data_IF_800486358479
#
_entry.id   IF_800486358479
#
_cell.length_a   1.000
_cell.length_b   1.000
_cell.length_c   1.000
_cell.angle_alpha   90.00
_cell.angle_beta   90.00
_cell.angle_gamma   90.00
#
_symmetry.space_group_name_H-M   'P 1'
#
loop_
_entity.id
_entity.type
_entity.pdbx_description
1 polymer ?
#
# COMPACT_ATOMS: atom_id res chain seq x y z
N UNK A 1 7.56 -5.72 -0.90
CA UNK A 1 6.02 -6.47 -0.79
C UNK A 1 5.38 -6.34 -2.09
N UNK A 2 4.32 -6.93 -2.62
CA UNK A 2 3.49 -7.45 -3.37
C UNK A 2 2.33 -5.92 -3.47
N UNK A 3 2.63 -4.86 -4.62
CA UNK A 3 1.85 -4.08 -4.20
C UNK A 3 0.54 -4.42 -4.65
N UNK A 4 -0.63 -4.40 -3.69
CA UNK A 4 -2.37 -4.80 -4.29
C UNK A 4 -3.04 -3.98 -4.15
N UNK A 5 -2.53 -2.41 -4.12
CA UNK A 5 -3.39 -1.66 -5.24
C UNK A 5 -3.03 -1.31 -6.43
N UNK A 6 -1.46 -1.07 -6.82
CA UNK A 6 -1.41 -1.62 -8.36
C UNK A 6 -2.18 -2.46 -9.14
N UNK A 7 -2.30 -4.10 -8.60
CA UNK A 7 -2.77 -5.01 -9.10
C UNK A 7 -4.63 -4.54 -9.47
N UNK A 8 -4.87 -4.10 -8.44
CA UNK A 8 -6.57 -4.25 -8.54
C UNK A 8 -6.60 -2.73 -9.62
N UNK A 9 -6.32 -2.20 -9.22
CA UNK A 9 -6.18 -0.40 -10.17
C UNK A 9 -5.82 -1.25 -11.36
N UNK A 10 -5.11 -1.79 -11.93
CA UNK A 10 -4.42 -2.09 -13.27
C UNK A 10 -5.82 -2.86 -13.74
N UNK A 11 -6.46 -4.59 -12.75
CA UNK A 11 -7.52 -4.93 -13.40
C UNK A 11 -8.39 -4.14 -13.58
N UNK A 12 -8.89 -3.28 -12.52
CA UNK A 12 -10.06 -2.35 -13.34
C UNK A 12 -9.93 -1.48 -14.24
N UNK A 13 -8.67 -1.11 -14.84
CA UNK A 13 -8.84 -0.60 -15.90
C UNK A 13 -8.82 -1.73 -17.48
N UNK A 14 -8.90 -2.49 -16.85
CA UNK A 14 -9.05 -3.97 -18.05
C UNK A 14 -8.11 -4.30 -18.85
N UNK A 15 -6.70 -4.04 -17.79
CA UNK A 15 -5.87 -5.17 -17.90
C UNK A 15 -5.60 -6.89 -17.84
N UNK A 16 -4.94 -7.39 -18.60
CA UNK A 16 -5.02 -9.10 -18.95
C UNK A 16 -4.41 -9.04 -17.39
N UNK A 17 -4.41 -10.21 -16.50
CA UNK A 17 -3.51 -10.76 -15.49
C UNK A 17 -1.76 -11.04 -15.41
N UNK A 18 -1.81 -11.28 -17.26
CA UNK A 18 -0.47 -11.45 -17.67
C UNK A 18 0.59 -9.91 -17.28
N UNK A 19 -0.16 -9.03 -17.95
CA UNK A 19 -0.04 -7.80 -18.18
C UNK A 19 0.42 -7.19 -16.81
N UNK A 20 -0.37 -7.10 -16.05
CA UNK A 20 -0.09 -7.12 -14.69
C UNK A 20 0.55 -7.48 -14.23
N UNK A 21 0.97 -8.75 -14.05
CA UNK A 21 2.03 -9.84 -13.53
C UNK A 21 3.06 -9.28 -13.70
N UNK A 22 3.59 -9.00 -15.48
CA UNK A 22 4.55 -7.90 -15.61
C UNK A 22 4.99 -6.60 -14.99
N UNK A 23 3.94 -5.70 -14.89
CA UNK A 23 4.08 -4.55 -14.30
C UNK A 23 3.75 -4.27 -12.97
N UNK A 24 3.18 -5.42 -11.98
CA UNK A 24 3.42 -5.31 -11.01
C UNK A 24 4.90 -6.49 -10.06
N UNK A 25 5.68 -7.06 -11.24
CA UNK A 25 7.01 -7.40 -10.98
C UNK A 25 6.37 -8.76 -9.41
N UNK A 26 5.49 -9.20 -10.28
CA UNK A 26 4.65 -10.83 -9.29
C UNK A 26 4.47 -11.94 -10.34
N UNK A 27 4.12 -13.02 -9.63
CA UNK A 27 3.76 -14.04 -10.40
C UNK A 27 1.85 -13.99 -10.79
N UNK A 28 1.66 -14.80 -11.80
CA UNK A 28 0.38 -14.31 -12.19
C UNK A 28 -0.41 -15.21 -11.30
N UNK A 29 -0.30 -15.73 -10.64
CA UNK A 29 -1.33 -16.76 -9.41
C UNK A 29 -1.20 -15.84 -8.31
N UNK A 30 -0.52 -14.85 -7.96
CA UNK A 30 -0.55 -13.97 -6.83
C UNK A 30 -1.10 -12.54 -7.55
N UNK A 31 -1.74 -12.35 -8.52
CA UNK A 31 -2.94 -11.17 -9.00
C UNK A 31 -4.17 -12.03 -9.41
N UNK A 32 -4.05 -13.54 -9.80
CA UNK A 32 -5.13 -14.02 -9.80
C UNK A 32 -5.88 -14.20 -8.16
N UNK A 33 -5.09 -14.41 -6.81
CA UNK A 33 -5.79 -14.99 -5.94
C UNK A 33 -5.84 -13.23 -5.13
N UNK A 34 -5.18 -12.27 -5.84
CA UNK A 34 -5.46 -10.72 -5.14
C UNK A 34 -6.91 -10.67 -5.82
N UNK A 35 -6.72 -10.69 -6.75
CA UNK A 35 -8.42 -10.61 -7.69
C UNK A 35 -9.42 -11.30 -7.12
N UNK A 36 -9.74 -12.46 -6.58
CA UNK A 36 -10.00 -13.58 -6.19
C UNK A 36 -10.61 -13.24 -4.57
N UNK A 37 -9.67 -12.49 -4.04
CA UNK A 37 -10.01 -12.09 -2.58
C UNK A 37 -10.61 -10.64 -2.59
N UNK A 38 -10.17 -9.93 -3.70
CA UNK A 38 -10.97 -8.61 -3.57
C UNK A 38 -12.09 -8.94 -4.20
N UNK A 39 -12.97 -9.52 -4.88
CA UNK A 39 -14.10 -10.18 -4.89
C UNK A 39 -15.18 -10.85 -3.99
N UNK A 40 -14.42 -11.82 -3.30
CA UNK A 40 -14.48 -11.89 -1.89
C UNK A 40 -14.88 -11.41 -0.74
N UNK A 41 -14.53 -10.20 -0.76
CA UNK A 41 -14.59 -8.62 0.14
C UNK A 41 -15.75 -7.82 -0.22
N UNK A 42 -15.84 -8.36 -1.36
CA UNK A 42 -16.74 -7.10 -2.12
C UNK A 42 -16.14 -6.17 -2.18
N UNK A 43 -15.12 -5.74 -2.90
CA UNK A 43 -14.47 -4.58 -2.67
C UNK A 43 -14.57 -4.60 -4.68
N UNK A 44 -15.36 -3.73 -4.62
CA UNK A 44 -15.50 -2.96 -6.06
C UNK A 44 -14.77 -1.71 -6.54
N UNK A 45 -14.98 -1.05 -7.91
CA UNK A 45 -14.07 0.05 -8.49
C UNK A 45 -14.53 1.19 -7.31
N UNK A 46 -15.87 1.62 -6.59
CA UNK A 46 -15.63 2.50 -6.28
C UNK A 46 -15.41 2.18 -4.88
N UNK A 47 -15.57 1.37 -4.11
CA UNK A 47 -15.05 1.27 -2.77
C UNK A 47 -13.28 1.03 -2.56
N UNK A 48 -12.96 0.42 -3.96
CA UNK A 48 -11.76 0.75 -3.93
C UNK A 48 -10.85 1.70 -3.85
N UNK A 49 -11.46 2.77 -4.92
CA UNK A 49 -10.57 4.46 -4.82
C UNK A 49 -11.12 4.83 -2.86
N UNK A 50 -11.99 4.73 -2.33
CA UNK A 50 -11.75 5.14 -1.33
C UNK A 50 -10.96 4.51 -0.06
N UNK A 51 -10.29 3.51 -0.45
CA UNK A 51 -9.69 2.86 0.66
C UNK A 51 -8.21 3.03 0.37
N UNK A 52 -7.09 3.31 2.15
CA UNK A 52 -6.35 3.40 1.61
C UNK A 52 -5.68 2.37 1.44
N UNK A 53 -4.46 2.36 1.39
CA UNK A 53 -3.26 1.02 1.25
C UNK A 53 -3.48 0.45 2.09
N UNK A 54 -3.57 0.59 3.44
CA UNK A 54 -3.67 -0.26 5.09
C UNK A 54 -5.13 -0.72 5.31
N UNK A 55 -6.06 -0.14 5.35
CA UNK A 55 -7.34 -0.63 5.20
C UNK A 55 -7.77 -1.48 3.78
N UNK A 56 -7.26 -1.09 2.56
CA UNK A 56 -7.24 -2.61 1.19
C UNK A 56 -6.05 -3.65 2.01
N UNK A 57 -5.16 -3.62 2.78
CA UNK A 57 -4.57 -4.94 3.22
C UNK A 57 -5.05 -5.29 4.25
N UNK A 58 -6.18 -4.69 5.58
CA UNK A 58 -6.58 -5.53 6.08
C UNK A 58 -7.47 -6.03 6.02
N UNK A 59 -8.56 -5.44 4.87
CA UNK A 59 -9.63 -6.32 3.84
C UNK A 59 -9.31 -7.49 3.76
N UNK A 60 -8.26 -7.54 2.52
CA UNK A 60 -7.97 -8.16 1.87
C UNK A 60 -6.98 -9.69 2.85
N UNK A 61 -5.99 -9.40 3.57
CA UNK A 61 -5.58 -9.80 4.41
C UNK A 61 -5.58 -9.50 5.89
N UNK A 62 -6.74 -9.63 6.84
CA UNK A 62 -6.04 -8.99 7.87
C UNK A 62 -5.09 -9.81 9.08
N UNK A 63 -4.84 -11.00 8.95
CA UNK A 63 -4.07 -11.59 9.45
C UNK A 63 -2.65 -11.05 9.28
N UNK A 64 -2.86 -9.88 8.07
CA UNK A 64 -1.05 -9.48 8.23
C UNK A 64 -0.83 -8.48 8.81
N UNK A 65 -2.23 -7.64 9.07
CA UNK A 65 -2.19 -6.51 9.50
C UNK A 65 -2.26 -6.46 11.13
N UNK A 66 -3.12 -7.77 11.75
CA UNK A 66 -3.63 -7.98 13.07
C UNK A 66 -3.39 -8.88 13.47
N UNK A 67 -2.78 -9.49 14.42
CA UNK A 67 -2.75 -10.59 14.83
C UNK A 67 -3.90 -10.83 15.99
N UNK A 68 -4.60 -11.90 15.10
CA UNK A 68 -5.70 -12.32 16.22
C UNK A 68 -5.43 -12.79 17.46
N UNK A 69 -5.98 -12.70 18.44
CA UNK A 69 -5.66 -13.32 19.43
C UNK A 69 -5.03 -11.77 20.85
N UNK A 70 -4.56 -11.04 20.60
CA UNK A 70 -3.47 -9.64 20.67
C UNK A 70 -4.27 -8.23 21.03
N UNK A 71 -4.55 -7.77 22.04
CA UNK A 71 -4.99 -6.52 22.08
C UNK A 71 -4.41 -5.13 22.05
N UNK A 72 -4.93 -4.68 21.11
CA UNK A 72 -4.34 -3.52 20.29
C UNK A 72 -4.07 -2.77 21.25
N UNK A 73 -3.04 -1.77 21.88
CA UNK A 73 -2.44 -0.53 22.55
C UNK A 73 -3.25 0.68 21.92
N UNK A 74 -4.02 1.30 23.49
CA UNK A 74 -5.18 2.62 22.97
C UNK A 74 -3.49 3.79 23.32
N UNK A 75 -2.99 3.77 22.11
CA UNK A 75 -2.11 4.91 21.63
C UNK A 75 -2.53 6.52 22.28
N UNK A 76 -3.79 6.66 22.27
CA UNK A 76 -4.34 8.04 22.46
C UNK A 76 -4.29 8.40 23.99
N UNK A 77 -4.47 7.18 24.57
CA UNK A 77 -4.73 7.62 26.25
C UNK A 77 -3.26 7.04 26.68
N UNK A 78 -2.24 6.52 26.04
CA UNK A 78 -0.92 6.24 26.12
C UNK A 78 0.37 7.44 26.11
N UNK A 79 -0.42 8.09 25.13
CA UNK A 79 0.39 9.50 24.48
C UNK A 79 0.09 10.25 25.82
N UNK A 80 -1.43 10.46 25.72
CA UNK A 80 -1.86 11.24 27.68
C UNK A 80 -1.07 11.45 28.18
N UNK A 81 -1.07 10.07 28.70
CA UNK A 81 0.03 9.45 29.79
C UNK A 81 1.29 9.85 29.65
N UNK A 82 1.71 10.12 28.82
CA UNK A 82 3.19 10.31 28.24
C UNK A 82 3.46 11.33 28.50
N UNK A 83 2.81 12.43 27.60
CA UNK A 83 2.81 13.52 27.72
C UNK A 83 2.59 14.26 28.91
N UNK A 84 1.56 13.76 29.90
CA UNK A 84 1.13 14.29 31.49
C UNK A 84 2.25 13.68 32.40
N UNK A 85 3.63 13.04 32.56
CA UNK A 85 4.31 12.20 32.90
C UNK A 85 5.81 12.06 32.71
N UNK A 86 5.91 12.94 31.56
CA UNK A 86 7.71 12.61 30.92
C UNK A 86 7.59 10.82 30.63
N UNK A 87 6.83 10.37 30.06
CA UNK A 87 6.81 8.65 30.01
C UNK A 87 8.17 8.17 29.01
N UNK A 88 8.87 7.64 29.50
CA UNK A 88 9.73 6.95 27.85
C UNK A 88 8.53 5.72 27.38
N UNK A 89 8.85 5.63 26.02
CA UNK A 89 7.84 4.69 25.46
C UNK A 89 8.23 3.26 26.01
N UNK A 90 9.10 3.38 26.18
CA UNK A 90 9.42 1.55 26.92
C UNK A 90 8.48 1.57 28.79
N UNK A 91 8.29 2.82 29.43
CA UNK A 91 7.55 2.70 30.21
C UNK A 91 5.92 2.51 29.86
N UNK A 92 6.02 3.23 28.92
CA UNK A 92 4.31 2.97 27.99
C UNK A 92 4.24 1.52 27.98
N UNK A 93 4.87 0.72 27.09
CA UNK A 93 4.24 -0.52 26.66
C UNK A 93 4.78 -1.53 27.71
N UNK A 94 5.47 -1.32 29.28
CA UNK A 94 5.27 -1.77 30.61
C UNK A 94 4.26 -1.84 31.28
N UNK A 95 3.30 -0.59 30.99
CA UNK A 95 2.20 -0.09 31.89
C UNK A 95 1.14 -0.86 30.76
N UNK A 96 1.14 -0.71 29.61
CA UNK A 96 -0.03 -1.46 28.56
C UNK A 96 -0.07 -3.11 28.63
N UNK A 97 1.26 -3.68 28.85
CA UNK A 97 1.50 -4.92 29.19
C UNK A 97 0.65 -5.72 29.93
N UNK A 98 1.11 -4.55 31.59
CA UNK A 98 0.47 -5.07 32.71
C UNK A 98 -0.95 -5.00 32.58
N UNK A 99 -1.64 -4.20 32.59
CA UNK A 99 -3.13 -3.46 31.80
C UNK A 99 -3.56 -4.87 31.55
N UNK A 100 -3.27 -5.44 29.96
CA UNK A 100 -3.40 -6.39 29.21
C UNK A 100 -3.80 -7.40 29.93
N UNK A 101 -2.53 -7.66 30.09
CA UNK A 101 -2.17 -8.90 31.24
C UNK A 101 -3.90 -9.30 32.52
N UNK A 102 -3.98 -8.22 33.11
CA UNK A 102 -4.64 -7.65 34.04
C UNK A 102 -6.33 -7.94 33.86
N UNK A 103 -6.28 -7.84 32.40
CA UNK A 103 -7.64 -8.02 31.81
C UNK A 103 -7.99 -8.95 30.83
N UNK A 104 -6.66 -10.17 31.55
CA UNK A 104 -6.69 -11.61 31.08
C UNK A 104 -6.59 -11.95 29.73
N UNK A 105 -6.33 -11.08 28.60
CA UNK A 105 -6.29 -10.31 27.22
C UNK A 105 -4.50 -10.69 27.28
N UNK A 106 -4.38 -10.99 25.66
CA UNK A 106 -2.85 -11.45 25.38
C UNK A 106 -2.47 -10.15 25.23
N UNK A 107 -0.98 -9.47 25.39
CA UNK A 107 -0.54 -8.48 24.66
C UNK A 107 0.86 -8.86 24.12
N UNK A 108 0.80 -7.32 23.21
CA UNK A 108 2.09 -7.45 22.57
C UNK A 108 3.33 -7.23 22.97
N UNK A 109 4.11 -8.22 22.76
CA UNK A 109 5.93 -8.38 23.25
C UNK A 109 6.54 -6.33 22.71
N UNK A 110 7.21 -6.52 23.27
CA UNK A 110 8.35 -5.15 22.95
C UNK A 110 8.66 -4.65 21.46
N UNK A 111 9.07 -5.55 21.22
CA UNK A 111 9.27 -5.57 19.33
C UNK A 111 8.10 -4.86 18.80
N UNK A 112 6.93 -5.63 19.05
CA UNK A 112 5.94 -5.10 18.23
C UNK A 112 5.33 -4.13 18.79
N UNK A 113 5.27 -3.46 20.02
CA UNK A 113 4.77 -2.72 20.20
C UNK A 113 4.98 -1.32 19.50
N UNK A 114 6.48 -1.21 20.12
CA UNK A 114 7.36 -0.26 19.12
C UNK A 114 7.26 0.14 18.27
N UNK A 115 7.13 -0.80 16.61
CA UNK A 115 6.88 -1.41 15.87
C UNK A 115 5.36 -0.49 15.25
N UNK A 116 4.52 -0.79 16.30
CA UNK A 116 2.95 -0.23 16.36
C UNK A 116 2.88 1.88 16.64
N UNK A 117 3.67 1.35 17.62
CA UNK A 117 3.89 3.29 17.80
C UNK A 117 4.77 3.82 17.18
N UNK A 118 5.53 3.68 16.38
CA UNK A 118 6.39 4.33 15.53
C UNK A 118 5.22 4.94 14.55
N UNK A 119 4.59 3.60 14.18
CA UNK A 119 3.60 3.74 12.53
C UNK A 119 2.59 4.85 13.12
N UNK A 120 1.84 4.69 14.38
CA UNK A 120 0.94 5.60 15.06
C UNK A 120 1.67 6.89 15.21
N UNK A 121 2.84 7.10 15.80
CA UNK A 121 3.56 8.86 16.26
C UNK A 121 4.25 9.40 15.27
N UNK A 122 4.45 8.63 13.47
CA UNK A 122 4.72 9.13 12.43
C UNK A 122 3.26 9.65 11.41
N UNK A 123 2.42 9.16 12.05
CA UNK A 123 1.27 9.01 11.10
C UNK A 123 0.89 8.47 10.14
N UNK A 124 1.91 7.52 9.97
CA UNK A 124 2.54 6.77 9.14
C UNK A 124 1.65 5.49 9.20
N UNK A 125 0.20 5.85 9.01
CA UNK A 125 -0.55 4.67 8.66
C UNK A 125 -0.23 4.78 7.03
N UNK A 126 0.44 5.75 6.26
CA UNK A 126 1.22 5.07 5.16
C UNK A 126 1.96 4.02 5.08
N UNK A 127 1.28 2.66 4.95
CA UNK A 127 1.62 1.39 4.16
C UNK A 127 1.87 1.84 2.72
N UNK A 128 2.84 2.56 2.21
CA UNK A 128 3.27 2.96 1.11
C UNK A 128 3.48 1.93 0.38
N UNK A 129 2.99 0.95 -0.53
CA UNK A 129 3.66 -0.11 -1.50
C UNK A 129 4.84 0.53 -2.39
N UNK A 130 5.99 -0.54 -2.31
CA UNK A 130 6.88 0.10 -3.12
C UNK A 130 6.54 -0.01 -4.57
N UNK A 131 6.32 0.69 -5.14
CA UNK A 131 6.98 0.17 -7.01
C UNK A 131 7.84 -0.38 -7.43
N UNK A 132 7.81 -1.33 -8.25
CA UNK A 132 8.50 -1.64 -8.76
C UNK A 132 8.99 -0.83 -9.48
N UNK A 133 10.54 -1.43 -10.07
CA UNK A 133 11.27 -0.54 -11.26
C UNK A 133 10.69 -0.40 -12.56
N UNK A 134 9.39 -1.24 -12.60
CA UNK A 134 8.79 -1.37 -14.19
C UNK A 134 7.89 -0.34 -14.18
N UNK A 135 7.18 -0.27 -12.43
CA UNK A 135 6.16 1.09 -12.28
C UNK A 135 6.76 2.09 -12.24
N UNK A 136 8.06 2.51 -11.79
CA UNK A 136 8.85 3.63 -11.59
C UNK A 136 9.45 4.10 -13.05
N UNK A 137 9.39 3.27 -14.01
CA UNK A 137 10.12 3.64 -15.53
C UNK A 137 8.12 3.99 -16.59
N UNK A 138 7.40 3.56 -15.83
CA UNK A 138 5.69 4.01 -16.50
C UNK A 138 5.54 5.04 -15.90
N UNK A 139 5.53 5.45 -14.59
CA UNK A 139 5.73 6.81 -13.91
C UNK A 139 6.79 7.65 -14.90
N UNK A 140 7.92 7.25 -14.94
CA UNK A 140 8.61 8.04 -15.63
C UNK A 140 8.46 8.68 -16.88
N UNK A 141 7.88 8.17 -17.47
CA UNK A 141 7.52 7.98 -19.15
C UNK A 141 6.48 8.85 -19.69
N UNK A 142 5.32 8.43 -18.41
CA UNK A 142 4.17 9.27 -18.41
C UNK A 142 4.46 10.60 -18.20
N UNK A 143 5.60 10.90 -16.81
CA UNK A 143 5.54 12.31 -16.53
C UNK A 143 6.31 12.67 -17.76
N UNK A 144 7.49 12.33 -18.27
CA UNK A 144 8.01 12.92 -19.09
C UNK A 144 7.17 13.06 -20.26
N UNK A 145 5.82 12.66 -20.87
CA UNK A 145 5.13 12.80 -21.88
C UNK A 145 3.72 13.69 -21.58
N UNK A 146 3.25 13.95 -20.55
CA UNK A 146 2.30 14.43 -19.66
C UNK A 146 2.53 15.96 -18.89
N UNK A 147 3.39 15.97 -18.04
CA UNK A 147 3.89 16.95 -17.90
C UNK A 147 5.06 18.03 -18.37
N UNK A 148 5.20 17.59 -19.86
CA UNK A 148 6.07 18.56 -20.72
C UNK A 148 5.46 20.03 -20.93
N UNK A 149 6.18 20.94 -20.54
CA UNK A 149 6.05 22.31 -20.58
C UNK A 149 5.88 22.91 -21.50
N UNK A 150 4.37 24.09 -21.44
CA UNK A 150 4.19 24.28 -22.95
C UNK A 150 4.78 24.84 -23.69
N UNK A 151 5.94 25.41 -23.24
CA UNK A 151 7.20 26.33 -24.10
C UNK A 151 7.72 25.13 -24.74
N UNK A 152 7.96 23.97 -24.66
CA UNK A 152 8.70 22.41 -25.34
C UNK A 152 7.62 22.58 -26.48
N UNK A 153 8.47 22.51 -28.29
CA UNK A 153 7.76 22.58 -29.32
C UNK A 153 7.27 21.24 -29.43
N UNK A 154 6.70 21.33 -30.23
CA UNK A 154 5.48 19.97 -30.19
C UNK A 154 6.29 18.50 -31.09
N UNK A 155 7.66 18.76 -31.34
CA UNK A 155 8.40 17.72 -31.94
C UNK A 155 8.05 16.38 -30.58
N UNK A 156 8.69 17.41 -29.39
CA UNK A 156 9.40 17.45 -28.48
C UNK A 156 8.54 16.10 -27.61
N UNK A 157 7.40 16.90 -28.27
CA UNK A 157 6.03 15.94 -27.57
C UNK A 157 5.34 14.55 -28.34
N UNK A 158 5.66 14.82 -29.41
CA UNK A 158 5.51 13.35 -30.14
C UNK A 158 6.84 12.94 -30.08
N UNK A 159 7.94 12.90 -29.69
CA UNK A 159 9.34 12.09 -29.19
C UNK A 159 8.58 11.48 -28.42
N UNK A 160 8.66 11.87 -27.02
CA UNK A 160 8.05 11.42 -25.46
C UNK A 160 6.87 10.36 -25.89
N UNK A 161 5.61 10.99 -26.84
CA UNK A 161 4.76 9.90 -27.28
C UNK A 161 5.33 8.61 -27.95
N UNK A 162 6.51 8.93 -28.41
CA UNK A 162 6.55 7.75 -29.43
C UNK A 162 7.48 6.93 -28.78
N UNK A 163 8.00 7.69 -27.59
CA UNK A 163 8.88 6.42 -27.00
C UNK A 163 8.58 5.78 -25.69
N UNK A 164 7.36 6.71 -25.07
CA UNK A 164 6.00 5.50 -24.50
C UNK A 164 5.39 4.44 -25.07
N UNK A 165 4.99 4.56 -26.27
CA UNK A 165 4.41 3.65 -27.16
C UNK A 165 5.02 2.40 -27.28
N UNK A 166 6.50 3.16 -27.86
CA UNK A 166 7.36 1.89 -28.40
C UNK A 166 7.87 0.88 -27.42
N UNK A 167 7.79 1.81 -26.24
CA UNK A 167 8.04 0.72 -24.40
C UNK A 167 6.76 -0.10 -24.28
N UNK A 168 5.63 0.73 -24.75
CA UNK A 168 4.30 -0.63 -24.27
C UNK A 168 4.32 -1.47 -24.93
N UNK A 169 4.78 -1.28 -26.71
CA UNK A 169 4.93 -2.14 -27.53
C UNK A 169 5.63 -3.68 -27.51
N UNK A 170 7.04 -3.15 -26.67
CA UNK A 170 8.02 -4.04 -26.35
C UNK A 170 7.32 -5.24 -25.02
N UNK A 171 6.92 -4.70 -24.44
CA UNK A 171 6.05 -4.76 -23.23
C UNK A 171 4.95 -5.98 -23.58
N UNK A 172 4.64 -5.66 -24.90
CA UNK A 172 3.13 -5.91 -25.02
C UNK A 172 2.23 -5.46 -23.86
N UNK A 173 2.08 -4.43 -23.59
CA UNK A 173 1.17 -3.92 -22.72
C UNK A 173 0.11 -2.46 -23.67
N UNK A 174 -1.19 -2.54 -23.32
CA UNK A 174 -2.04 -1.67 -24.08
C UNK A 174 -1.47 0.15 -23.59
N UNK A 175 -0.96 1.09 -24.27
CA UNK A 175 -0.63 2.35 -23.47
C UNK A 175 -2.37 2.90 -23.40
N UNK A 176 -3.50 2.39 -23.50
CA UNK A 176 -4.48 3.26 -23.03
C UNK A 176 -5.17 3.07 -21.81
N UNK A 177 -4.25 1.59 -21.24
CA UNK A 177 -4.83 1.00 -19.61
C UNK A 177 -3.47 1.06 -18.80
N UNK A 178 -2.56 1.68 -19.13
CA UNK A 178 -1.65 2.40 -18.01
C UNK A 178 -2.04 3.22 -17.53
#
# INVERSE_FOLDING_TARGET
MTNYRAILQYHYRGNTTTQIAKLCECSRTTVLKTIKRAKECAIDERAFELLSDIQLLEKLYPKRVHRSGYEEPDFIALEKDKKKRGLTVFVMWRRYYKRTLAAGKKPYGKSQFFKLFKRYDTGSFRFEFQYTETMKKVSALISDYVCIPSRLGEGVKRAAKEKFHLWCKKMRLDPQKI
#
